data_IF_703490239989
#
_entry.id   IF_703490239989
#
_cell.length_a   1.000
_cell.length_b   1.000
_cell.length_c   1.000
_cell.angle_alpha   90.00
_cell.angle_beta   90.00
_cell.angle_gamma   90.00
#
_symmetry.space_group_name_H-M   'P 1'
#
loop_
_entity.id
_entity.type
_entity.pdbx_description
1 polymer ?
#
# COMPACT_ATOMS: atom_id res chain seq x y z
N UNK A 1 15.35 -17.70 7.79
CA UNK A 1 14.14 -17.97 6.92
C UNK A 1 13.72 -16.79 5.87
N UNK A 2 14.26 -16.65 4.12
CA UNK A 2 13.84 -15.37 3.43
C UNK A 2 12.79 -15.16 3.22
N UNK A 3 12.06 -14.36 3.27
CA UNK A 3 10.49 -14.12 2.83
C UNK A 3 10.23 -14.45 1.51
N UNK A 4 9.08 -15.10 1.89
CA UNK A 4 8.01 -15.36 0.24
C UNK A 4 8.29 -15.15 -0.69
N UNK A 5 8.72 -13.73 -0.62
CA UNK A 5 8.18 -12.81 -1.83
C UNK A 5 9.93 -12.33 -1.80
N UNK A 6 10.17 -12.68 -3.13
CA UNK A 6 11.63 -12.39 -3.93
C UNK A 6 12.23 -10.84 -3.84
N UNK A 7 11.04 -10.13 -4.49
CA UNK A 7 11.22 -8.67 -4.03
C UNK A 7 11.42 -8.19 -2.76
N UNK A 8 10.94 -8.79 -1.72
CA UNK A 8 10.53 -8.07 -0.57
C UNK A 8 12.12 -8.56 0.60
N UNK A 9 12.62 -9.55 0.10
CA UNK A 9 13.62 -9.87 0.53
C UNK A 9 15.36 -9.39 0.20
N UNK A 10 14.88 -8.80 -1.39
CA UNK A 10 15.94 -7.80 -1.84
C UNK A 10 16.38 -6.64 -1.34
N UNK A 11 14.71 -5.71 -1.16
CA UNK A 11 14.95 -4.53 -0.32
C UNK A 11 15.24 -4.53 0.95
N UNK A 12 14.64 -5.72 1.75
CA UNK A 12 15.15 -5.89 2.90
C UNK A 12 17.05 -5.69 3.21
N UNK A 13 17.52 -6.16 2.28
CA UNK A 13 18.85 -6.32 2.08
C UNK A 13 19.42 -5.28 1.81
N UNK A 14 19.12 -4.54 0.73
CA UNK A 14 19.10 -3.26 0.71
C UNK A 14 19.23 -2.16 1.82
N UNK A 15 17.71 -2.13 2.73
CA UNK A 15 18.22 -1.29 3.70
C UNK A 15 18.66 -1.49 4.91
N UNK A 16 18.82 -2.72 4.93
CA UNK A 16 20.14 -3.14 6.17
C UNK A 16 21.57 -2.36 5.80
N UNK A 17 21.66 -2.53 4.73
CA UNK A 17 23.18 -2.01 4.19
C UNK A 17 23.42 -0.41 4.16
N UNK A 18 21.92 0.22 3.51
CA UNK A 18 21.82 1.74 4.06
C UNK A 18 21.82 1.89 5.54
N UNK A 19 21.54 1.43 6.13
CA UNK A 19 20.84 1.76 7.95
C UNK A 19 22.08 1.48 8.54
N UNK A 20 23.06 0.23 7.93
CA UNK A 20 23.79 0.38 9.08
C UNK A 20 25.30 1.32 8.98
N UNK A 21 25.21 1.96 7.19
CA UNK A 21 25.87 2.92 7.22
C UNK A 21 25.62 3.97 8.23
N UNK A 22 24.48 4.42 8.50
CA UNK A 22 24.18 5.08 9.21
C UNK A 22 24.11 5.07 10.72
N UNK A 23 24.35 3.48 11.27
CA UNK A 23 25.05 3.32 13.00
C UNK A 23 23.35 2.42 13.67
N UNK A 24 22.24 2.09 12.22
CA UNK A 24 21.32 1.88 12.93
C UNK A 24 21.60 -0.35 12.05
N UNK A 25 21.61 -1.18 13.04
CA UNK A 25 20.90 -2.32 13.03
C UNK A 25 19.62 -2.45 12.68
N UNK A 26 19.62 -3.77 11.57
CA UNK A 26 18.34 -3.73 11.63
C UNK A 26 18.22 -5.63 11.64
N UNK A 27 17.38 -5.72 12.41
CA UNK A 27 16.89 -7.51 12.99
C UNK A 27 15.86 -8.02 12.36
N UNK A 28 15.53 -8.92 11.29
CA UNK A 28 14.43 -8.59 10.87
C UNK A 28 13.89 -10.22 10.98
N UNK A 29 12.56 -9.74 11.41
CA UNK A 29 11.58 -11.00 11.76
C UNK A 29 10.43 -11.33 10.67
N UNK A 30 10.52 -12.75 10.81
CA UNK A 30 9.78 -13.16 9.50
C UNK A 30 8.54 -14.25 9.82
N UNK A 31 7.72 -13.91 8.93
CA UNK A 31 6.14 -14.15 9.53
C UNK A 31 5.04 -14.76 8.28
N UNK A 32 4.79 -16.19 8.28
CA UNK A 32 4.00 -16.47 7.00
C UNK A 32 2.66 -15.15 7.06
N UNK A 33 2.22 -14.82 5.92
CA UNK A 33 1.31 -13.90 5.03
C UNK A 33 0.24 -13.21 6.09
N UNK A 34 -0.12 -14.70 6.35
CA UNK A 34 -1.37 -14.64 7.71
C UNK A 34 -1.33 -13.80 8.37
N UNK A 35 -0.73 -14.87 9.19
CA UNK A 35 0.26 -14.08 10.76
C UNK A 35 0.77 -13.03 10.73
N UNK A 36 1.05 -11.96 9.79
CA UNK A 36 1.38 -11.39 9.33
C UNK A 36 0.63 -9.81 9.92
N UNK A 37 -0.43 -10.26 8.64
CA UNK A 37 -1.22 -9.32 8.39
C UNK A 37 -2.60 -9.47 9.18
N UNK A 38 -2.92 -10.45 9.79
CA UNK A 38 -3.96 -10.44 10.96
C UNK A 38 -3.64 -10.40 12.74
N UNK A 39 -2.42 -10.30 12.89
CA UNK A 39 -1.51 -10.46 14.18
C UNK A 39 -0.28 -9.53 14.45
N UNK A 40 0.41 -9.48 13.97
CA UNK A 40 1.68 -8.85 13.61
C UNK A 40 1.69 -7.32 13.37
N UNK A 41 0.61 -7.03 12.20
CA UNK A 41 0.73 -5.67 11.81
C UNK A 41 -0.75 -5.03 12.80
N UNK A 42 -1.51 -5.39 12.95
CA UNK A 42 -2.81 -4.77 13.74
C UNK A 42 -1.77 -4.66 15.36
N UNK A 43 -1.33 -5.53 15.79
CA UNK A 43 -0.42 -5.17 17.15
C UNK A 43 0.16 -4.29 17.47
N UNK A 44 0.96 -3.70 15.96
CA UNK A 44 1.95 -2.54 16.65
C UNK A 44 3.06 -2.88 16.87
N UNK A 45 3.95 -3.93 17.41
CA UNK A 45 4.56 -4.69 18.15
C UNK A 45 6.13 -4.87 17.08
N UNK A 46 6.07 -3.88 16.10
CA UNK A 46 7.36 -3.90 15.20
C UNK A 46 7.57 -2.16 15.55
N UNK A 47 9.08 -1.84 14.88
CA UNK A 47 9.54 -0.85 14.82
C UNK A 47 9.31 -0.39 13.15
N UNK A 48 9.26 -1.34 12.38
CA UNK A 48 9.46 -1.10 10.86
C UNK A 48 8.89 -2.42 10.34
N UNK A 49 7.44 -2.10 9.71
CA UNK A 49 6.73 -3.17 8.85
C UNK A 49 7.24 -3.00 7.10
N UNK A 50 7.73 -3.72 6.51
CA UNK A 50 7.61 -3.87 5.10
C UNK A 50 6.04 -4.74 4.67
N UNK A 51 5.45 -4.32 3.93
CA UNK A 51 4.42 -4.43 3.27
C UNK A 51 3.88 -3.53 2.44
N UNK A 52 2.14 -4.25 1.73
CA UNK A 52 1.73 -2.94 0.60
C UNK A 52 0.83 -3.13 0.95
N UNK A 53 0.31 -1.64 0.81
CA UNK A 53 -1.19 -1.33 0.87
C UNK A 53 -2.40 -1.39 0.05
N UNK A 54 -3.51 -2.06 -0.55
CA UNK A 54 -3.83 -2.43 -1.92
C UNK A 54 -5.05 -0.83 -1.54
N UNK A 55 -5.36 0.21 -2.91
CA UNK A 55 -6.40 1.17 -2.34
C UNK A 55 -6.96 0.75 -3.76
N UNK A 56 -8.60 1.21 -3.17
CA UNK A 56 -9.42 0.92 -4.27
C UNK A 56 -9.18 2.07 -5.20
N UNK A 57 -10.23 1.67 -6.15
CA UNK A 57 -10.06 3.14 -7.28
C UNK A 57 -9.98 4.65 -7.07
N UNK A 58 -10.54 4.84 -5.93
CA UNK A 58 -10.95 6.27 -4.99
C UNK A 58 -11.32 6.28 -3.85
N UNK A 59 -10.34 5.70 -2.72
CA UNK A 59 -9.68 6.20 -1.23
C UNK A 59 -9.35 7.40 -1.40
N UNK A 60 -9.72 8.38 -0.28
CA UNK A 60 -8.71 9.83 0.27
C UNK A 60 -7.52 9.04 1.38
N UNK A 61 -7.85 8.36 1.86
CA UNK A 61 -6.73 7.50 2.65
C UNK A 61 -7.00 6.94 3.91
N UNK A 62 -8.04 8.05 4.16
CA UNK A 62 -8.86 8.17 5.58
C UNK A 62 -8.37 7.13 6.39
N UNK A 63 -8.70 5.60 6.28
CA UNK A 63 -8.42 4.33 6.59
C UNK A 63 -6.86 3.82 6.91
N UNK A 64 -6.32 4.99 6.30
CA UNK A 64 -4.27 4.17 6.51
C UNK A 64 -4.24 5.41 7.19
N UNK A 65 -4.45 7.02 6.63
CA UNK A 65 -3.73 8.03 7.92
C UNK A 65 -4.27 9.17 8.37
N UNK A 66 -5.45 8.79 8.46
CA UNK A 66 -6.66 9.34 9.11
C UNK A 66 -6.22 8.96 10.88
N UNK A 67 -6.58 9.66 11.83
CA UNK A 67 -6.34 9.42 13.07
C UNK A 67 -7.37 8.30 13.54
N UNK A 68 -6.83 7.01 13.90
CA UNK A 68 -7.84 6.12 14.26
C UNK A 68 -8.03 5.31 13.39
N UNK A 69 -8.01 5.35 11.98
CA UNK A 69 -8.38 4.73 11.16
C UNK A 69 -7.95 3.34 11.12
N UNK A 70 -9.00 2.46 10.28
CA UNK A 70 -9.00 0.93 10.75
C UNK A 70 -7.59 -0.06 9.78
N UNK A 71 -6.99 0.99 8.98
CA UNK A 71 -5.93 0.21 8.43
C UNK A 71 -4.52 0.81 8.83
N UNK A 72 -4.00 1.99 9.77
CA UNK A 72 -3.61 3.01 10.12
C UNK A 72 -2.44 2.37 11.32
N UNK A 73 -1.98 0.97 10.59
CA UNK A 73 -0.98 0.68 11.85
C UNK A 73 0.45 1.22 11.92
N UNK A 74 0.51 2.43 11.53
CA UNK A 74 1.78 3.45 11.67
C UNK A 74 1.77 4.25 12.98
N UNK A 75 0.54 4.39 13.35
CA UNK A 75 -0.04 5.08 14.69
C UNK A 75 -0.43 6.49 14.50
N UNK A 76 -0.24 6.68 12.82
CA UNK A 76 0.35 8.19 12.61
C UNK A 76 -1.11 9.46 13.14
N UNK A 77 -1.27 10.01 13.99
CA UNK A 77 -1.99 11.18 13.97
C UNK A 77 -1.75 12.18 13.51
N UNK A 78 -2.70 13.32 12.68
CA UNK A 78 -2.49 14.45 12.83
C UNK A 78 -3.38 15.24 12.02
N UNK A 79 -4.06 15.70 12.98
CA UNK A 79 -5.56 16.58 12.96
C UNK A 79 -5.97 17.29 11.44
N UNK A 80 -4.97 18.07 11.26
CA UNK A 80 -5.16 18.86 9.60
C UNK A 80 -5.59 17.57 8.88
N UNK A 81 -4.27 16.65 8.67
CA UNK A 81 -3.86 15.82 7.30
C UNK A 81 -5.82 14.91 7.41
N UNK A 82 -6.45 14.54 8.76
CA UNK A 82 -7.46 14.07 9.07
C UNK A 82 -8.72 14.90 8.62
N UNK A 83 -8.80 15.68 8.87
CA UNK A 83 -9.61 17.02 8.26
C UNK A 83 -9.50 17.16 6.95
N UNK A 84 -8.54 17.56 6.19
CA UNK A 84 -8.14 17.30 4.95
C UNK A 84 -8.72 15.96 3.96
N UNK A 85 -8.47 15.22 4.31
CA UNK A 85 -9.15 13.84 3.89
C UNK A 85 -10.75 13.32 3.98
N UNK A 86 -10.99 13.46 5.57
CA UNK A 86 -12.63 13.55 5.79
C UNK A 86 -13.34 14.75 4.77
N UNK A 87 -12.69 16.19 4.81
CA UNK A 87 -13.56 16.96 3.64
C UNK A 87 -13.12 16.15 2.14
N UNK A 88 -11.84 15.78 1.55
CA UNK A 88 -11.87 15.68 0.49
C UNK A 88 -12.78 14.20 0.47
N UNK A 89 -13.41 13.38 1.25
CA UNK A 89 -14.61 12.42 1.28
C UNK A 89 -15.90 12.97 0.49
N UNK A 90 -15.57 14.72 0.59
CA UNK A 90 -17.27 15.00 0.51
C UNK A 90 -17.07 16.20 -0.84
N UNK A 91 -16.03 16.53 -1.40
CA UNK A 91 -16.03 16.72 -2.62
C UNK A 91 -16.67 15.42 -4.01
N UNK A 92 -16.97 16.54 -4.65
CA UNK A 92 -17.71 15.79 -5.81
C UNK A 92 -16.70 16.61 -6.83
N UNK A 93 -16.07 17.79 -6.99
CA UNK A 93 -15.54 18.10 -8.12
C UNK A 93 -14.09 17.78 -7.93
N UNK A 94 -13.41 17.00 -9.05
CA UNK A 94 -12.23 16.44 -8.67
C UNK A 94 -11.47 17.33 -8.95
N UNK A 95 -11.25 18.92 -9.73
CA UNK A 95 -9.88 19.27 -9.15
C UNK A 95 -10.23 20.28 -7.42
N UNK A 96 -11.13 20.35 -7.03
CA UNK A 96 -11.44 20.92 -5.68
C UNK A 96 -10.83 19.63 -4.57
N UNK A 97 -11.33 18.60 -4.98
CA UNK A 97 -10.89 17.16 -4.48
C UNK A 97 -9.24 17.21 -4.28
N UNK A 98 -8.86 17.03 -5.45
CA UNK A 98 -6.77 16.98 -5.85
C UNK A 98 -6.82 18.13 -4.78
N UNK A 99 -7.30 19.65 -4.82
CA UNK A 99 -6.45 20.54 -4.46
C UNK A 99 -6.20 20.38 -2.62
N UNK A 100 -7.50 19.81 -1.95
CA UNK A 100 -7.18 19.68 -0.45
C UNK A 100 -6.76 18.50 -0.19
N UNK A 101 -6.28 17.50 -0.99
CA UNK A 101 -5.57 15.63 -1.01
C UNK A 101 -4.04 16.67 -1.43
N UNK A 102 -3.64 17.21 -2.32
CA UNK A 102 -1.99 17.86 -2.40
C UNK A 102 -1.95 18.16 -0.38
N UNK A 103 -2.64 19.35 0.06
CA UNK A 103 -2.57 19.73 1.72
C UNK A 103 -2.11 18.87 2.82
N UNK A 104 -2.91 17.92 2.56
CA UNK A 104 -2.84 16.46 3.29
C UNK A 104 -1.68 15.91 2.67
N UNK A 105 -1.23 15.64 1.50
CA UNK A 105 0.04 14.87 1.16
C UNK A 105 1.61 15.23 0.85
N UNK A 106 1.32 17.14 0.93
CA UNK A 106 2.45 17.95 1.38
C UNK A 106 2.53 17.76 2.84
N UNK A 107 1.17 17.66 3.78
CA UNK A 107 2.04 17.57 5.46
C UNK A 107 2.13 15.90 5.53
N UNK A 108 2.27 15.03 4.93
CA UNK A 108 2.29 13.81 5.09
C UNK A 108 3.72 13.28 4.95
N UNK A 109 4.37 14.05 3.66
CA UNK A 109 5.25 13.88 3.33
C UNK A 109 6.47 14.69 4.37
N UNK A 110 5.93 15.76 4.82
CA UNK A 110 7.01 16.10 6.18
C UNK A 110 7.22 15.36 7.09
N UNK A 111 6.03 14.63 7.69
CA UNK A 111 5.84 13.81 9.08
C UNK A 111 6.39 12.24 8.44
N UNK A 112 6.35 12.12 7.11
CA UNK A 112 7.02 10.84 6.89
C UNK A 112 6.63 9.49 7.71
N UNK A 113 4.77 9.47 7.32
CA UNK A 113 4.16 8.28 7.96
C UNK A 113 4.59 6.50 7.62
N UNK A 114 4.50 6.97 6.06
CA UNK A 114 5.39 5.94 5.44
C UNK A 114 6.33 6.66 4.44
N UNK A 115 7.47 5.34 4.08
CA UNK A 115 7.94 5.43 3.22
C UNK A 115 7.78 4.93 1.74
N UNK A 116 7.36 5.47 0.88
CA UNK A 116 6.57 4.74 -0.51
C UNK A 116 8.08 4.44 -0.98
N UNK A 117 7.92 2.77 -1.59
CA UNK A 117 9.23 2.20 -2.00
C UNK A 117 8.67 1.84 -3.98
N UNK A 118 7.76 1.33 -3.94
CA UNK A 118 7.34 1.24 -5.10
C UNK A 118 5.94 1.02 -5.38
N UNK A 119 5.46 1.16 -6.63
CA UNK A 119 4.00 -0.04 -7.15
C UNK A 119 4.35 -1.05 -7.59
N UNK A 120 3.66 -1.81 -7.30
CA UNK A 120 3.94 -3.15 -7.88
C UNK A 120 3.09 -3.48 -9.43
N UNK A 121 4.10 -4.07 -10.50
CA UNK A 121 3.47 -4.26 -11.15
C UNK A 121 2.56 -5.72 -10.99
N UNK A 122 1.64 -5.41 -12.09
CA UNK A 122 0.06 -6.83 -12.17
C UNK A 122 0.55 -7.31 -13.47
N UNK A 123 1.53 -8.09 -13.62
CA UNK A 123 1.63 -8.34 -15.16
C UNK A 123 0.50 -9.79 -15.21
N UNK A 124 -0.46 -10.10 -16.69
CA UNK A 124 -0.74 -10.59 -16.28
C UNK A 124 -0.93 -11.76 -17.80
N UNK A 125 -0.96 -13.25 -17.31
CA UNK A 125 -0.16 -13.61 -18.61
C UNK A 125 -1.64 -14.73 -18.45
N UNK A 126 -2.33 -14.43 -20.43
CA UNK A 126 -3.19 -15.09 -20.50
C UNK A 126 -3.08 -15.96 -22.27
N UNK A 127 -3.36 -16.91 -22.30
CA UNK A 127 -3.39 -17.81 -23.50
C UNK A 127 -3.86 -16.54 -25.10
N UNK A 128 -2.97 -17.07 -25.83
CA UNK A 128 -3.49 -16.32 -26.60
C UNK A 128 -5.06 -17.14 -27.47
N UNK A 129 -5.48 -18.38 -26.93
CA UNK A 129 -6.87 -18.76 -27.41
C UNK A 129 -8.02 -18.11 -25.97
N UNK A 130 -7.65 -17.60 -25.39
CA UNK A 130 -8.79 -16.60 -24.53
C UNK A 130 -9.40 -15.40 -25.60
N UNK A 131 -10.06 -14.95 -25.63
CA UNK A 131 -10.34 -13.97 -25.95
C UNK A 131 -11.55 -13.47 -25.74
N UNK A 132 -11.58 -12.03 -25.66
CA UNK A 132 -12.42 -11.21 -24.73
C UNK A 132 -11.26 -10.54 -23.40
N UNK A 133 -10.62 -11.23 -22.91
CA UNK A 133 -9.97 -10.60 -21.70
C UNK A 133 -9.36 -9.55 -22.00
N UNK A 134 -9.99 -8.86 -20.69
CA UNK A 134 -9.69 -7.48 -20.59
C UNK A 134 -8.41 -6.97 -19.31
N UNK A 135 -7.63 -6.60 -19.50
CA UNK A 135 -6.69 -6.63 -18.40
C UNK A 135 -7.23 -4.96 -17.69
N UNK A 136 -6.96 -5.32 -16.34
CA UNK A 136 -7.50 -4.76 -15.36
C UNK A 136 -6.48 -4.88 -13.50
N UNK A 137 -6.95 -4.32 -12.73
CA UNK A 137 -6.60 -4.73 -11.66
C UNK A 137 -6.90 -5.37 -10.86
N UNK A 138 -8.11 -6.21 -10.82
CA UNK A 138 -9.41 -7.39 -10.85
C UNK A 138 -8.22 -7.96 -11.99
N UNK A 139 -7.97 -9.74 -12.12
CA UNK A 139 -7.61 -10.25 -13.05
C UNK A 139 -8.93 -10.84 -13.66
N UNK A 140 -10.09 -10.59 -12.60
CA UNK A 140 -11.45 -11.87 -13.21
C UNK A 140 -12.16 -10.67 -13.67
N UNK A 141 -11.99 -9.09 -13.72
CA UNK A 141 -12.97 -8.21 -14.65
C UNK A 141 -13.17 -8.78 -15.72
N UNK A 142 -14.92 -8.65 -16.06
CA UNK A 142 -15.44 -8.95 -17.42
C UNK A 142 -14.92 -10.42 -17.46
N UNK A 143 -15.08 -11.28 -16.73
CA UNK A 143 -14.34 -12.75 -16.78
C UNK A 143 -15.85 -13.70 -17.51
N UNK A 144 -16.89 -13.29 -17.49
CA UNK A 144 -18.65 -13.53 -17.38
C UNK A 144 -18.40 -13.29 -19.42
N UNK A 145 -17.30 -12.99 -19.82
CA UNK A 145 -17.69 -12.93 -21.37
C UNK A 145 -16.32 -12.96 -22.04
N UNK A 146 -15.66 -13.85 -21.78
CA UNK A 146 -14.56 -14.68 -22.26
C UNK A 146 -14.73 -16.02 -22.92
N UNK A 147 -14.07 -16.49 -24.11
CA UNK A 147 -14.01 -17.50 -24.18
C UNK A 147 -12.72 -18.08 -25.10
N UNK A 148 -12.93 -19.28 -25.00
CA UNK A 148 -11.81 -19.72 -26.26
C UNK A 148 -11.73 -20.28 -27.61
N UNK A 149 -11.07 -19.32 -28.26
CA UNK A 149 -11.00 -19.75 -29.70
C UNK A 149 -10.51 -20.92 -29.85
N UNK A 150 -11.03 -21.84 -30.55
CA UNK A 150 -10.66 -23.39 -31.56
C UNK A 150 -9.85 -22.89 -32.28
#
# INVERSE_FOLDING_TARGET
MTSAIPPRARILTLVQAQLRRSGVEVVPIFAPARTFLTTILPSGDFDVALFGFVSAPNPTGNAIFGCGGGQNYTGYCQRLVTRDLDQADRILDARQQARVMNRADAQMARDVPVLPLNQIPLPTAVRDTVKNFAQSFNPLTNSENWWLAR
#
